data_IF_187675708244
#
_entry.id   IF_187675708244
#
_cell.length_a   1.000
_cell.length_b   1.000
_cell.length_c   1.000
_cell.angle_alpha   90.00
_cell.angle_beta   90.00
_cell.angle_gamma   90.00
#
_symmetry.space_group_name_H-M   'P 1'
#
loop_
_entity.id
_entity.type
_entity.pdbx_description
1 polymer ?
#
# COMPACT_ATOMS: atom_id res chain seq x y z
N UNK A 1 12.83 6.07 -26.18
CA UNK A 1 12.67 7.80 -25.64
C UNK A 1 11.81 7.86 -24.14
N UNK A 2 12.14 7.87 -23.14
CA UNK A 2 12.96 7.98 -22.46
C UNK A 2 13.32 6.89 -21.15
N UNK A 3 14.70 7.03 -20.64
CA UNK A 3 15.24 6.08 -19.58
C UNK A 3 14.86 7.75 -18.49
N UNK A 4 14.29 7.18 -17.88
CA UNK A 4 13.83 8.29 -16.50
C UNK A 4 14.55 7.42 -15.47
N UNK A 5 15.15 6.53 -15.36
CA UNK A 5 15.90 5.62 -14.60
C UNK A 5 17.09 6.49 -13.15
N UNK A 6 16.96 7.42 -13.52
CA UNK A 6 17.77 8.54 -13.05
C UNK A 6 17.58 9.50 -12.24
N UNK A 7 16.47 9.59 -11.38
CA UNK A 7 16.06 10.79 -10.84
C UNK A 7 16.15 10.47 -8.89
N UNK A 8 16.52 9.13 -9.17
CA UNK A 8 16.67 8.57 -7.02
C UNK A 8 18.21 8.60 -6.78
N UNK A 9 18.92 9.10 -6.81
CA UNK A 9 20.07 9.06 -6.17
C UNK A 9 20.54 8.53 -5.09
N UNK A 10 19.59 8.75 -4.22
CA UNK A 10 19.00 7.85 -2.93
C UNK A 10 19.13 6.63 -3.02
N UNK A 11 18.25 6.34 -3.71
CA UNK A 11 17.81 4.61 -3.94
C UNK A 11 17.74 4.03 -5.12
N UNK A 12 19.07 4.15 -5.11
CA UNK A 12 19.40 2.57 -6.59
C UNK A 12 18.29 1.76 -6.29
N UNK A 13 18.61 0.78 -7.65
CA UNK A 13 17.86 -0.39 -8.04
C UNK A 13 17.07 -1.19 -7.01
N UNK A 14 15.77 -0.73 -7.54
CA UNK A 14 15.09 -0.97 -6.14
C UNK A 14 13.74 0.19 -5.89
N UNK A 15 14.20 0.91 -6.43
CA UNK A 15 12.81 2.20 -5.94
C UNK A 15 11.41 2.11 -6.48
N UNK A 16 11.56 1.29 -7.52
CA UNK A 16 9.97 1.08 -7.66
C UNK A 16 9.42 -0.14 -6.59
N UNK A 17 10.11 -1.24 -5.79
CA UNK A 17 9.92 -1.82 -4.90
C UNK A 17 9.34 -1.25 -3.76
N UNK A 18 10.27 -0.47 -3.33
CA UNK A 18 9.87 0.49 -2.32
C UNK A 18 8.76 1.76 -2.47
N UNK A 19 8.53 1.84 -2.85
CA UNK A 19 6.77 2.77 -3.81
C UNK A 19 6.09 1.89 -3.75
N UNK A 20 6.22 0.70 -4.02
CA UNK A 20 4.78 -0.74 -3.67
C UNK A 20 4.57 -0.91 -2.39
N UNK A 21 5.65 -1.30 -1.63
CA UNK A 21 5.74 -1.19 -0.71
C UNK A 21 5.12 -0.07 0.33
N UNK A 22 5.73 0.74 0.13
CA UNK A 22 5.00 2.44 0.89
C UNK A 22 3.53 2.22 0.33
N UNK A 23 2.98 2.09 -0.86
CA UNK A 23 1.60 1.86 -1.10
C UNK A 23 0.97 0.58 -0.86
N UNK A 24 1.98 -0.09 -0.25
CA UNK A 24 0.40 -1.51 0.47
C UNK A 24 0.61 -1.31 2.21
N UNK A 25 1.44 -0.79 2.29
CA UNK A 25 1.80 -0.17 3.92
C UNK A 25 2.50 -1.33 4.75
N UNK A 26 3.46 -1.82 3.85
CA UNK A 26 4.68 -2.89 3.96
C UNK A 26 5.99 -2.51 4.46
N UNK A 27 5.84 -1.06 4.98
CA UNK A 27 7.55 -0.55 4.98
C UNK A 27 7.59 -0.32 6.64
N UNK A 28 8.25 0.23 7.38
CA UNK A 28 8.67 0.33 8.82
C UNK A 28 8.06 1.81 8.88
N UNK A 29 7.85 1.88 9.78
CA UNK A 29 8.17 3.56 10.38
C UNK A 29 9.20 4.73 9.81
N UNK A 30 10.03 4.42 9.97
CA UNK A 30 11.14 4.93 9.35
C UNK A 30 11.32 4.97 8.29
N UNK A 31 11.36 3.45 7.34
CA UNK A 31 11.50 3.95 5.83
C UNK A 31 10.16 5.02 5.22
N UNK A 32 8.76 4.59 6.35
CA UNK A 32 7.58 5.52 5.67
C UNK A 32 7.76 6.54 5.67
N UNK A 33 8.74 7.50 6.39
CA UNK A 33 9.12 8.65 6.58
C UNK A 33 10.30 9.13 5.60
N UNK A 34 10.99 8.26 5.43
CA UNK A 34 12.37 8.60 4.31
C UNK A 34 11.55 8.66 3.14
N UNK A 35 10.56 8.03 2.49
CA UNK A 35 9.88 7.69 1.49
C UNK A 35 8.88 8.96 1.12
N UNK A 36 8.39 9.35 2.39
CA UNK A 36 7.44 10.89 2.31
C UNK A 36 8.40 12.07 2.16
N UNK A 37 9.67 12.27 2.84
CA UNK A 37 10.16 13.10 2.15
C UNK A 37 11.05 13.38 1.53
N UNK A 38 11.26 11.52 0.40
CA UNK A 38 11.42 11.64 -1.01
C UNK A 38 10.20 12.25 -1.55
N UNK A 39 8.86 11.88 -1.94
CA UNK A 39 8.26 12.53 -2.20
C UNK A 39 7.54 13.99 -2.15
N UNK A 40 8.17 14.32 -1.14
CA UNK A 40 7.88 15.60 -0.88
C UNK A 40 9.16 16.68 -1.82
N UNK A 41 10.26 15.97 -2.07
CA UNK A 41 11.53 16.64 -2.61
C UNK A 41 12.01 16.60 -3.89
N UNK A 42 10.74 15.22 -4.54
CA UNK A 42 10.67 14.68 -5.83
C UNK A 42 9.88 14.74 -6.96
N UNK A 43 9.42 15.98 -7.68
CA UNK A 43 8.22 15.86 -7.93
C UNK A 43 8.01 14.52 -8.91
N UNK A 44 9.04 14.13 -9.67
CA UNK A 44 8.80 13.09 -10.46
C UNK A 44 8.15 11.92 -9.78
N UNK A 45 8.76 11.58 -8.75
CA UNK A 45 8.27 10.46 -7.79
C UNK A 45 7.22 9.82 -7.38
N UNK A 46 6.83 11.52 -6.99
CA UNK A 46 5.09 12.21 -5.97
C UNK A 46 4.17 12.13 -7.18
N UNK A 47 4.09 12.49 -8.90
CA UNK A 47 3.26 11.98 -9.79
C UNK A 47 3.17 10.67 -10.21
N UNK A 48 4.10 9.79 -9.69
CA UNK A 48 4.44 8.43 -9.89
C UNK A 48 3.48 7.59 -8.94
N UNK A 49 4.04 8.05 -7.64
CA UNK A 49 2.99 7.65 -6.82
C UNK A 49 1.61 7.97 -7.18
N UNK A 50 1.18 9.19 -7.20
CA UNK A 50 -0.28 9.91 -7.14
C UNK A 50 -1.07 8.94 -8.64
N UNK A 51 -0.21 8.71 -9.81
CA UNK A 51 -0.56 7.74 -10.83
C UNK A 51 -1.02 6.30 -10.05
N UNK A 52 -0.12 5.90 -9.86
CA UNK A 52 -0.38 4.39 -9.00
C UNK A 52 -1.21 4.41 -8.09
N UNK A 53 -1.71 5.26 -7.19
CA UNK A 53 -2.68 5.45 -6.56
C UNK A 53 -4.26 5.60 -7.30
N UNK A 54 -4.09 6.14 -8.31
CA UNK A 54 -5.49 6.19 -9.36
C UNK A 54 -5.55 5.30 -9.98
N UNK A 55 -4.57 4.54 -10.33
CA UNK A 55 -4.79 2.79 -10.78
C UNK A 55 -5.39 2.21 -9.85
N UNK A 56 -4.98 1.75 -8.43
CA UNK A 56 -5.37 0.82 -7.70
C UNK A 56 -6.70 1.32 -7.29
N UNK A 57 -6.87 2.67 -7.10
CA UNK A 57 -8.47 2.72 -6.89
C UNK A 57 -9.55 2.76 -7.73
N UNK A 58 -8.88 2.95 -9.31
CA UNK A 58 -10.15 2.22 -10.57
C UNK A 58 -10.10 0.97 -10.24
N UNK A 59 -8.77 0.18 -9.95
CA UNK A 59 -8.70 -1.27 -10.01
C UNK A 59 -10.03 -1.45 -8.75
N UNK A 60 -9.96 -0.98 -7.79
CA UNK A 60 -10.94 -1.96 -6.75
C UNK A 60 -12.25 -1.04 -6.73
N UNK A 61 -12.31 0.16 -7.47
CA UNK A 61 -14.07 -0.03 -7.78
C UNK A 61 -14.59 -0.49 -8.99
N UNK A 62 -13.87 -1.03 -9.68
CA UNK A 62 -14.46 -2.21 -10.93
C UNK A 62 -14.62 -3.96 -10.31
N UNK A 63 -13.18 -4.12 -9.00
CA UNK A 63 -13.00 -5.40 -8.69
C UNK A 63 -13.88 -5.41 -7.35
N UNK A 64 -14.86 -4.48 -7.22
CA UNK A 64 -15.81 -4.65 -5.51
C UNK A 64 -16.75 -5.80 -5.96
N UNK A 65 -16.62 -7.48 -5.53
CA UNK A 65 -17.26 -7.80 -5.30
C UNK A 65 -17.55 -8.12 -3.95
N UNK A 66 -18.69 -8.26 -3.59
CA UNK A 66 -19.11 -8.03 -2.14
C UNK A 66 -18.83 -9.28 -1.37
N UNK A 67 -18.12 -9.57 -0.50
CA UNK A 67 -17.77 -10.60 0.47
C UNK A 67 -19.39 -11.66 0.66
N UNK A 68 -19.30 -12.52 0.57
CA UNK A 68 -19.90 -13.10 0.68
C UNK A 68 -21.25 -13.20 2.33
N UNK A 69 -22.00 -12.92 2.40
CA UNK A 69 -22.68 -12.64 3.47
C UNK A 69 -22.39 -13.72 5.11
N UNK A 70 -22.35 -14.65 4.33
CA UNK A 70 -22.06 -15.96 5.24
C UNK A 70 -20.17 -16.06 5.34
N UNK A 71 -19.27 -15.48 4.64
CA UNK A 71 -18.16 -15.65 4.88
C UNK A 71 -17.60 -13.89 5.82
N UNK A 72 -18.59 -13.12 5.54
CA UNK A 72 -18.47 -11.87 6.66
C UNK A 72 -19.13 -12.60 8.06
N UNK A 73 -20.64 -13.03 8.53
CA UNK A 73 -20.64 -13.73 9.42
C UNK A 73 -19.69 -15.11 10.23
N UNK A 74 -19.34 -15.69 9.43
CA UNK A 74 -17.91 -16.55 9.81
C UNK A 74 -17.06 -15.55 10.73
N UNK A 75 -16.31 -14.63 9.88
CA UNK A 75 -15.11 -14.31 10.41
C UNK A 75 -15.19 -13.43 11.96
N UNK A 76 -16.81 -12.67 11.50
CA UNK A 76 -17.35 -11.64 12.89
C UNK A 76 -17.62 -12.96 13.99
N UNK A 77 -18.33 -14.30 13.76
CA UNK A 77 -18.31 -15.26 14.57
C UNK A 77 -16.93 -15.79 15.49
N UNK A 78 -15.48 -15.73 14.57
CA UNK A 78 -14.49 -16.61 15.15
C UNK A 78 -13.72 -15.30 15.88
N UNK A 79 -13.84 -13.64 15.29
CA UNK A 79 -13.37 -13.02 16.07
C UNK A 79 -14.09 -12.49 17.53
N UNK A 80 -15.15 -12.86 17.55
CA UNK A 80 -15.30 -12.96 19.24
C UNK A 80 -15.40 -14.16 19.71
N UNK A 81 -15.42 -15.43 19.32
CA UNK A 81 -14.91 -16.57 20.08
C UNK A 81 -13.07 -16.42 20.87
N UNK A 82 -12.49 -15.57 19.82
CA UNK A 82 -10.62 -15.50 20.15
C UNK A 82 -10.94 -14.32 21.43
N UNK A 83 -11.75 -13.19 21.63
CA UNK A 83 -12.12 -12.49 22.85
C UNK A 83 -12.53 -13.10 23.84
N UNK A 84 -13.44 -13.99 23.84
CA UNK A 84 -14.21 -15.05 25.49
C UNK A 84 -12.72 -16.00 25.75
N UNK A 85 -11.92 -16.64 24.35
CA UNK A 85 -10.97 -17.88 25.29
C UNK A 85 -9.68 -16.62 26.10
N UNK A 86 -9.38 -16.03 26.19
CA UNK A 86 -8.47 -14.51 26.61
C UNK A 86 -9.32 -14.59 27.94
N UNK A 87 -10.24 -15.10 28.53
CA UNK A 87 -10.79 -14.72 30.12
C UNK A 87 -11.65 -15.94 30.18
N UNK A 88 -10.51 -16.72 30.40
CA UNK A 88 -11.16 -18.52 31.12
C UNK A 88 -10.13 -19.03 32.07
#
# INVERSE_FOLDING_TARGET
>A
MNRHDGCCGAFGEGHLERLYEYLDGALTDEDIEAMRRHLQDCPDCHEQAAFEQLIRSEVRRCCQEKAPEQLRATIRMRMTQIRVTRYG
#
